data_IF_689018512104
#
_entry.id   IF_689018512104
#
_cell.length_a   1.000
_cell.length_b   1.000
_cell.length_c   1.000
_cell.angle_alpha   90.00
_cell.angle_beta   90.00
_cell.angle_gamma   90.00
#
_symmetry.space_group_name_H-M   'P 1'
#
loop_
_entity.id
_entity.type
_entity.pdbx_description
1 polymer ?
#
# COMPACT_ATOMS: atom_id res chain seq x y z
N UNK A 1 18.73 -3.45 15.37
CA UNK A 1 19.08 -3.57 16.86
C UNK A 1 17.74 -3.66 17.57
N UNK A 2 16.54 -2.54 17.61
CA UNK A 2 15.23 -2.44 17.74
C UNK A 2 14.49 -3.83 17.73
N UNK A 3 14.92 -4.27 16.69
CA UNK A 3 14.01 -6.11 16.50
C UNK A 3 14.85 -6.77 17.22
N UNK A 4 15.83 -7.04 16.98
CA UNK A 4 16.17 -8.10 17.66
C UNK A 4 16.48 -7.74 19.54
N UNK A 5 16.59 -6.61 19.92
CA UNK A 5 16.15 -6.29 21.13
C UNK A 5 14.59 -6.33 21.65
N UNK A 6 13.85 -6.88 21.02
CA UNK A 6 12.19 -6.90 20.67
C UNK A 6 11.09 -5.57 20.93
N UNK A 7 11.81 -4.19 20.58
CA UNK A 7 11.32 -3.25 20.83
C UNK A 7 10.76 -3.23 19.54
N UNK A 8 10.71 -3.14 18.85
CA UNK A 8 9.95 -3.50 17.41
C UNK A 8 9.66 -4.52 17.25
N UNK A 9 8.48 -5.14 16.73
CA UNK A 9 7.61 -6.45 16.12
C UNK A 9 8.30 -6.41 14.97
N UNK A 10 8.72 -5.71 13.94
CA UNK A 10 9.19 -5.59 12.64
C UNK A 10 10.15 -4.13 12.40
N UNK A 11 10.89 -4.56 11.39
CA UNK A 11 11.95 -3.34 10.70
C UNK A 11 10.67 -2.23 10.18
N UNK A 12 10.54 -0.96 10.29
CA UNK A 12 10.00 -0.26 10.17
C UNK A 12 10.78 0.44 8.64
N UNK A 13 11.99 -0.14 8.13
CA UNK A 13 12.58 0.78 7.15
C UNK A 13 12.27 -0.69 5.81
N UNK A 14 12.06 -1.94 6.03
CA UNK A 14 11.40 -2.85 5.24
C UNK A 14 10.17 -2.81 5.11
N UNK A 15 9.16 -2.37 6.31
CA UNK A 15 7.60 -2.66 5.92
C UNK A 15 6.89 -1.91 7.17
N UNK A 16 5.97 -0.70 6.07
CA UNK A 16 5.30 0.43 6.52
C UNK A 16 4.69 -0.31 7.87
N UNK A 17 4.94 0.67 8.89
CA UNK A 17 4.13 1.12 9.83
C UNK A 17 3.07 1.80 10.07
N UNK A 18 1.50 0.88 9.85
CA UNK A 18 0.18 1.03 9.09
C UNK A 18 -0.24 2.05 10.53
N UNK A 19 -0.27 1.59 11.42
CA UNK A 19 -0.80 1.85 12.54
C UNK A 19 -0.67 3.47 13.13
N UNK A 20 0.85 3.92 12.92
CA UNK A 20 1.40 5.20 13.08
C UNK A 20 1.58 5.74 11.96
N UNK A 21 2.95 5.28 11.24
CA UNK A 21 3.28 6.11 9.88
C UNK A 21 2.21 6.36 8.90
N UNK A 22 1.04 4.80 8.93
CA UNK A 22 -0.03 4.91 7.59
C UNK A 22 -0.87 5.86 8.08
N UNK A 23 -1.08 6.18 9.03
CA UNK A 23 -1.86 6.86 9.31
C UNK A 23 -1.38 8.60 8.67
N UNK A 24 -0.43 9.01 9.08
CA UNK A 24 0.25 10.14 8.40
C UNK A 24 0.13 10.06 7.08
N UNK A 25 0.71 9.30 6.21
CA UNK A 25 0.55 8.82 4.93
C UNK A 25 -1.23 8.75 4.44
N UNK A 26 -2.11 8.38 4.99
CA UNK A 26 -3.78 8.47 5.09
C UNK A 26 -4.05 10.23 4.92
N UNK A 27 -3.34 10.71 5.50
CA UNK A 27 -3.68 12.23 5.85
C UNK A 27 -3.70 13.12 4.71
N UNK A 28 -1.85 12.60 4.62
CA UNK A 28 -1.33 13.07 3.44
C UNK A 28 -1.78 13.35 1.74
N UNK A 29 -2.33 11.68 1.70
CA UNK A 29 -3.20 11.27 0.52
C UNK A 29 -4.33 12.12 0.34
N UNK A 30 -5.49 12.18 1.54
CA UNK A 30 -6.60 12.77 1.91
C UNK A 30 -6.16 14.02 1.16
N UNK A 31 -5.60 14.78 2.12
CA UNK A 31 -4.95 16.41 1.66
C UNK A 31 -4.77 17.09 0.15
N UNK A 32 -3.48 15.95 -0.19
CA UNK A 32 -3.53 16.17 -1.67
C UNK A 32 -4.72 16.08 -2.36
N UNK A 33 -5.02 15.42 -2.41
CA UNK A 33 -6.33 14.79 -3.29
C UNK A 33 -7.34 15.84 -3.07
N UNK A 34 -7.59 16.75 -1.78
CA UNK A 34 -8.35 17.15 -1.73
C UNK A 34 -7.98 18.78 -1.98
N UNK A 35 -7.10 18.92 -2.21
CA UNK A 35 -6.80 20.43 -3.45
C UNK A 35 -6.39 19.94 -4.60
N UNK A 36 -5.94 18.63 -4.99
CA UNK A 36 -5.72 18.18 -6.51
C UNK A 36 -6.15 16.95 -7.00
N UNK A 37 -7.38 16.76 -7.11
CA UNK A 37 -8.50 15.26 -7.46
C UNK A 37 -7.33 14.08 -8.35
N UNK A 38 -6.78 14.56 -9.32
CA UNK A 38 -5.87 14.04 -10.33
C UNK A 38 -4.53 14.17 -9.35
N UNK A 39 -3.86 14.22 -8.56
CA UNK A 39 -2.77 14.51 -8.03
C UNK A 39 -2.03 13.12 -8.10
N UNK A 40 -1.02 12.51 -8.99
CA UNK A 40 -0.76 11.36 -8.89
C UNK A 40 0.11 10.83 -7.49
N UNK A 41 0.01 10.27 -6.55
CA UNK A 41 0.50 9.81 -5.88
C UNK A 41 1.23 7.93 -6.05
N UNK A 42 2.75 8.35 -5.19
CA UNK A 42 3.27 7.24 -5.37
C UNK A 42 4.67 6.89 -4.36
N UNK A 43 4.79 5.75 -4.12
CA UNK A 43 5.86 5.29 -3.01
C UNK A 43 6.86 4.66 -3.47
N UNK A 44 8.14 5.05 -3.06
CA UNK A 44 9.49 4.90 -3.42
C UNK A 44 10.53 3.96 -2.52
N UNK A 45 11.23 3.55 -2.50
CA UNK A 45 12.15 2.41 -1.35
C UNK A 45 11.67 1.28 -1.12
N UNK A 46 12.44 0.29 0.11
CA UNK A 46 12.02 -0.83 0.19
C UNK A 46 10.89 -0.99 0.38
N UNK A 47 9.47 -0.36 1.07
CA UNK A 47 8.04 0.02 1.08
C UNK A 47 7.56 -0.80 0.19
N UNK A 48 8.21 0.07 -1.46
CA UNK A 48 7.79 -0.07 -2.63
C UNK A 48 7.87 -2.03 -2.88
N UNK A 49 8.48 -2.65 -2.70
CA UNK A 49 9.01 -4.26 -2.40
C UNK A 49 8.25 -5.31 -1.90
N UNK A 50 7.99 -4.48 -0.94
CA UNK A 50 7.41 -5.02 0.41
C UNK A 50 5.74 -5.89 0.33
N UNK A 51 5.45 -7.03 0.50
CA UNK A 51 4.38 -7.37 0.17
C UNK A 51 3.18 -6.34 0.99
N UNK A 52 3.22 -6.51 2.42
CA UNK A 52 2.20 -5.96 2.93
C UNK A 52 1.43 -4.38 2.93
N UNK A 53 3.70 -3.60 2.55
CA UNK A 53 3.05 -2.27 2.22
C UNK A 53 2.64 -2.06 1.04
N UNK A 54 3.12 -3.16 -0.04
CA UNK A 54 2.21 -2.77 -1.78
C UNK A 54 0.86 -3.04 -1.32
N UNK A 55 0.25 -3.81 -0.42
CA UNK A 55 -1.22 -4.04 0.01
C UNK A 55 -1.70 -2.91 0.66
N UNK A 56 -0.59 -2.23 1.54
CA UNK A 56 -1.35 -0.58 2.14
C UNK A 56 -1.66 0.47 1.08
N UNK A 57 -0.79 0.14 0.23
CA UNK A 57 -0.86 1.69 -0.08
C UNK A 57 -1.61 1.15 -1.71
N UNK A 58 -2.19 -0.12 -1.99
CA UNK A 58 -3.25 0.19 -2.22
C UNK A 58 -4.48 0.80 -2.21
N UNK A 59 -4.66 0.19 -0.37
CA UNK A 59 -5.95 0.38 -0.10
C UNK A 59 -5.91 1.97 0.45
N UNK A 60 -4.92 2.45 0.46
CA UNK A 60 -4.98 4.09 1.07
C UNK A 60 -5.42 4.86 -0.36
N UNK A 61 -5.29 3.78 -1.73
CA UNK A 61 -5.45 4.54 -3.33
C UNK A 61 -3.87 5.34 -4.27
N UNK A 62 -3.07 4.72 -3.49
CA UNK A 62 -1.87 4.91 -4.74
C UNK A 62 -1.95 4.83 -5.99
N UNK A 63 -1.25 5.87 -6.97
CA UNK A 63 -1.40 5.51 -8.29
C UNK A 63 -0.32 4.41 -8.71
N UNK A 64 0.74 4.42 -8.19
CA UNK A 64 2.08 3.09 -8.54
C UNK A 64 3.22 3.26 -6.99
N UNK A 65 4.18 2.51 -6.86
CA UNK A 65 5.42 1.52 -6.22
C UNK A 65 6.14 1.63 -7.31
N UNK A 66 7.07 2.15 -6.54
CA UNK A 66 8.81 2.00 -6.88
C UNK A 66 9.79 1.54 -6.25
N UNK A 67 10.05 -0.01 -6.69
CA UNK A 67 11.12 -0.82 -5.71
C UNK A 67 12.04 -1.44 -7.27
N UNK A 68 13.16 -1.72 -6.52
CA UNK A 68 14.57 -2.16 -7.19
C UNK A 68 14.15 -3.30 -8.16
N UNK A 69 14.54 -3.81 -9.32
CA UNK A 69 14.37 -4.70 -10.18
C UNK A 69 14.10 -5.98 -10.35
N UNK A 70 15.02 -6.62 -8.53
CA UNK A 70 14.66 -7.69 -7.88
C UNK A 70 13.54 -7.67 -7.53
N UNK A 71 12.75 -6.86 -6.92
CA UNK A 71 11.09 -6.97 -6.46
C UNK A 71 10.28 -6.78 -6.79
N UNK A 72 10.56 -6.42 -8.46
CA UNK A 72 9.35 -6.16 -9.65
C UNK A 72 8.22 -7.20 -9.35
N UNK A 73 8.68 -8.41 -9.19
CA UNK A 73 7.70 -9.84 -9.52
C UNK A 73 6.89 -9.44 -8.07
N UNK A 74 7.59 -9.85 -7.05
CA UNK A 74 6.88 -9.46 -5.39
C UNK A 74 5.82 -8.57 -5.46
N UNK A 75 6.27 -7.47 -5.87
CA UNK A 75 5.34 -6.33 -6.18
C UNK A 75 4.34 -6.30 -6.84
N UNK A 76 4.39 -6.52 -7.91
CA UNK A 76 3.13 -7.20 -8.76
C UNK A 76 2.02 -8.16 -8.27
N UNK A 77 2.64 -9.12 -7.66
CA UNK A 77 2.20 -10.68 -7.30
C UNK A 77 1.07 -9.66 -6.01
N UNK A 78 2.06 -8.99 -5.59
CA UNK A 78 1.11 -8.12 -4.26
C UNK A 78 -0.02 -7.53 -4.36
N UNK A 79 0.25 -6.63 -5.26
CA UNK A 79 -0.48 -5.77 -5.98
C UNK A 79 -1.65 -6.60 -6.54
N UNK A 80 -1.64 -7.72 -7.10
CA UNK A 80 -2.37 -8.19 -7.92
C UNK A 80 -3.69 -9.03 -6.80
N UNK A 81 -3.16 -9.46 -5.66
CA UNK A 81 -3.37 -9.90 -4.61
C UNK A 81 -4.44 -9.08 -3.73
N UNK A 82 -4.15 -7.59 -3.36
CA UNK A 82 -4.40 -6.86 -3.08
C UNK A 82 -6.14 -6.34 -4.28
N UNK A 83 -5.54 -6.27 -5.04
CA UNK A 83 -7.15 -6.08 -6.13
C UNK A 83 -7.73 -7.41 -6.14
N UNK A 84 -7.70 -8.61 -6.00
CA UNK A 84 -7.93 -9.34 -6.20
C UNK A 84 -9.19 -9.66 -4.46
N UNK A 85 -8.37 -9.48 -3.17
CA UNK A 85 -8.89 -9.01 -2.14
C UNK A 85 -10.14 -7.94 -2.23
N UNK A 86 -9.93 -6.96 -2.97
CA UNK A 86 -10.76 -5.67 -2.86
C UNK A 86 -12.21 -6.36 -3.69
N UNK A 87 -11.82 -6.68 -4.87
CA UNK A 87 -13.17 -7.42 -5.68
C UNK A 87 -13.69 -8.12 -5.48
N UNK A 88 -12.76 -9.11 -4.06
CA UNK A 88 -14.16 -9.98 -3.69
C UNK A 88 -14.42 -9.79 -2.56
N UNK A 89 -14.10 -8.86 -1.98
CA UNK A 89 -15.01 -8.08 -0.32
C UNK A 89 -16.31 -7.21 -0.54
N UNK A 90 -16.15 -6.33 -2.76
CA UNK A 90 -17.16 -5.92 -2.85
C UNK A 90 -18.50 -6.70 -3.07
N UNK A 91 -19.81 -6.41 -2.65
CA UNK A 91 -20.60 -7.24 -3.08
C UNK A 91 -20.80 -7.45 -4.34
N UNK A 92 -21.16 -8.08 -5.48
CA UNK A 92 -22.00 -8.77 -6.38
C UNK A 92 -22.59 -7.83 -7.00
N UNK A 93 -22.59 -6.35 -6.87
CA UNK A 93 -23.82 -6.01 -7.50
C UNK A 93 -23.81 -5.56 -9.32
N UNK A 94 -22.95 -6.58 -9.96
CA UNK A 94 -23.24 -6.50 -11.34
C UNK A 94 -23.88 -7.53 -11.56
N UNK A 95 -24.46 -8.57 -10.83
CA UNK A 95 -25.52 -9.50 -11.15
C UNK A 95 -27.02 -9.19 -11.09
N UNK A 96 -27.34 -7.53 -11.08
CA UNK A 96 -28.43 -7.06 -10.79
C UNK A 96 -28.42 -6.49 -12.16
N UNK A 97 -27.54 -5.56 -13.05
CA UNK A 97 -27.62 -5.04 -14.08
C UNK A 97 -28.02 -5.92 -15.12
N UNK A 98 -29.12 -5.77 -15.84
CA UNK A 98 -29.63 -6.40 -16.73
C UNK A 98 -29.59 -5.19 -17.92
#
# INVERSE_FOLDING_TARGET
DYVKKEIYTFDPFQRIDEVGVGRLIELGVALGRGVRKNLKIGICGEHGGEPNSVEFCHRTGFDYVSCSPFRVTIAKLAAARAALKEKQAKPKKAAKKK
#
